data_IF_344783589948
#
_entry.id   IF_344783589948
#
_cell.length_a   1.000
_cell.length_b   1.000
_cell.length_c   1.000
_cell.angle_alpha   90.00
_cell.angle_beta   90.00
_cell.angle_gamma   90.00
#
_symmetry.space_group_name_H-M   'P 1'
#
loop_
_entity.id
_entity.type
_entity.pdbx_description
1 polymer ?
#
# COMPACT_ATOMS: atom_id res chain seq x y z
N UNK A 1 -3.39 -1.22 -28.23
CA UNK A 1 -2.62 -3.15 -27.90
C UNK A 1 -2.00 -3.50 -27.07
N UNK A 2 -1.64 -4.72 -26.78
CA UNK A 2 -0.91 -4.77 -25.48
C UNK A 2 0.59 -4.62 -25.50
N UNK A 3 1.85 -3.84 -24.88
CA UNK A 3 2.89 -4.07 -25.38
C UNK A 3 3.73 -4.69 -25.18
N UNK A 4 5.04 -5.73 -26.15
CA UNK A 4 5.47 -6.17 -26.00
C UNK A 4 6.67 -6.10 -25.14
N UNK A 5 6.88 -7.58 -24.84
CA UNK A 5 7.95 -7.28 -23.86
C UNK A 5 9.35 -6.37 -24.13
N UNK A 6 9.83 -6.25 -25.35
CA UNK A 6 10.81 -5.43 -26.08
C UNK A 6 10.36 -3.48 -25.83
N UNK A 7 9.17 -3.68 -25.72
CA UNK A 7 8.55 -1.80 -25.95
C UNK A 7 8.76 -1.71 -23.98
N UNK A 8 8.39 -2.55 -23.70
CA UNK A 8 8.17 -2.43 -21.71
C UNK A 8 9.79 -1.83 -21.63
N UNK A 9 10.72 -3.21 -22.25
CA UNK A 9 12.10 -2.45 -21.62
C UNK A 9 12.97 -1.71 -22.07
N UNK A 10 12.14 -1.01 -23.33
CA UNK A 10 13.25 -0.11 -24.29
C UNK A 10 12.75 1.40 -23.47
N UNK A 11 10.90 1.32 -22.90
CA UNK A 11 10.67 2.49 -22.35
C UNK A 11 11.01 2.57 -20.55
N UNK A 12 11.48 1.36 -20.12
CA UNK A 12 11.35 1.03 -18.31
C UNK A 12 12.83 2.19 -17.89
N UNK A 13 13.41 2.15 -19.19
CA UNK A 13 15.20 3.43 -18.11
C UNK A 13 14.53 4.82 -18.17
N UNK A 14 13.28 5.76 -18.85
CA UNK A 14 13.00 6.26 -18.42
C UNK A 14 12.13 6.44 -16.98
N UNK A 15 10.92 5.80 -16.94
CA UNK A 15 10.07 5.61 -16.14
C UNK A 15 10.71 5.42 -14.47
N UNK A 16 12.65 4.80 -14.83
CA UNK A 16 12.82 4.55 -13.66
C UNK A 16 13.96 6.04 -13.48
N UNK A 17 14.22 6.60 -14.04
CA UNK A 17 14.90 8.40 -14.47
C UNK A 17 13.57 9.21 -13.67
N UNK A 18 12.75 8.75 -13.77
CA UNK A 18 11.27 9.94 -13.79
C UNK A 18 11.00 9.35 -12.29
N UNK A 19 10.84 8.22 -11.72
CA UNK A 19 10.88 7.76 -10.44
C UNK A 19 12.01 8.26 -9.57
N UNK A 20 13.10 8.25 -10.00
CA UNK A 20 14.16 8.80 -9.13
C UNK A 20 14.20 9.97 -9.15
N UNK A 21 13.71 10.76 -10.27
CA UNK A 21 14.03 12.15 -10.31
C UNK A 21 12.68 12.83 -8.85
N UNK A 22 11.32 12.18 -9.27
CA UNK A 22 10.23 12.71 -8.25
C UNK A 22 10.86 12.42 -7.33
N UNK A 23 11.29 11.16 -6.72
CA UNK A 23 11.38 10.73 -5.39
C UNK A 23 10.28 10.06 -4.46
N UNK A 24 8.80 9.60 -5.30
CA UNK A 24 7.52 9.52 -4.63
C UNK A 24 7.58 8.88 -3.87
N UNK A 25 6.48 9.22 -2.52
CA UNK A 25 6.50 8.11 -1.36
C UNK A 25 5.87 7.04 -1.90
N UNK A 26 4.76 6.94 -2.79
CA UNK A 26 4.12 5.90 -2.96
C UNK A 26 4.21 6.03 -5.06
N UNK A 27 4.32 4.60 -5.52
CA UNK A 27 4.16 3.48 -6.89
C UNK A 27 2.90 3.42 -6.57
N UNK A 28 1.77 3.99 -7.79
CA UNK A 28 0.15 3.59 -7.83
C UNK A 28 0.22 3.37 -9.30
N UNK A 29 0.72 1.71 -9.62
CA UNK A 29 0.26 1.08 -10.74
C UNK A 29 -0.88 0.94 -11.27
N UNK A 30 -1.33 1.22 -12.57
CA UNK A 30 -2.52 0.74 -12.98
C UNK A 30 -2.13 -0.31 -14.26
N UNK A 31 -3.32 -1.63 -13.66
CA UNK A 31 -3.10 -2.23 -14.31
C UNK A 31 -2.21 -3.34 -14.24
N UNK A 32 -2.35 -4.50 -14.91
CA UNK A 32 -1.26 -5.84 -15.00
C UNK A 32 0.06 -5.31 -15.38
N UNK A 33 0.28 -5.06 -16.52
CA UNK A 33 1.70 -4.89 -16.72
C UNK A 33 2.59 -3.83 -16.44
N UNK A 34 1.63 -2.56 -15.56
CA UNK A 34 2.43 -1.97 -14.79
C UNK A 34 2.96 -2.38 -13.01
N UNK A 35 1.67 -3.13 -13.22
CA UNK A 35 1.88 -3.93 -11.56
C UNK A 35 2.90 -4.94 -11.81
N UNK A 36 2.70 -5.88 -12.87
CA UNK A 36 4.08 -6.58 -12.96
C UNK A 36 4.94 -6.22 -12.91
N UNK A 37 5.46 -5.08 -13.76
CA UNK A 37 6.72 -4.50 -13.53
C UNK A 37 7.41 -3.83 -12.52
N UNK A 38 6.84 -3.11 -11.95
CA UNK A 38 7.28 -2.60 -10.90
C UNK A 38 7.50 -3.99 -9.47
N UNK A 39 6.50 -5.01 -9.38
CA UNK A 39 6.58 -6.07 -8.39
C UNK A 39 8.22 -6.95 -8.89
N UNK A 40 8.11 -7.50 -10.17
CA UNK A 40 9.36 -7.91 -10.56
C UNK A 40 11.00 -6.88 -10.29
N UNK A 41 10.45 -5.47 -10.33
CA UNK A 41 12.04 -4.70 -9.84
C UNK A 41 12.12 -4.86 -8.68
N UNK A 42 10.81 -4.83 -7.45
CA UNK A 42 11.23 -4.33 -6.32
C UNK A 42 11.35 -5.80 -5.92
N UNK A 43 11.54 -6.61 -6.41
CA UNK A 43 11.24 -8.25 -5.80
C UNK A 43 10.20 -8.85 -5.12
N UNK A 44 9.25 -8.55 -4.92
CA UNK A 44 7.94 -8.78 -4.79
C UNK A 44 7.30 -9.59 -5.70
N UNK A 45 6.73 -11.14 -4.91
CA UNK A 45 6.45 -12.19 -5.81
C UNK A 45 5.27 -12.04 -6.40
N UNK A 46 5.05 -12.11 -7.41
CA UNK A 46 3.74 -11.98 -8.54
C UNK A 46 2.57 -12.99 -8.15
N UNK A 47 1.45 -12.69 -7.60
CA UNK A 47 0.66 -13.56 -7.79
C UNK A 47 0.34 -14.25 -9.17
N UNK A 48 0.17 -15.90 -9.01
CA UNK A 48 -0.76 -16.42 -10.50
C UNK A 48 -1.46 -15.81 -11.28
N UNK A 49 -1.10 -15.80 -12.26
CA UNK A 49 -1.76 -14.70 -13.47
C UNK A 49 -3.66 -14.64 -13.18
N UNK A 50 -4.06 -15.68 -12.93
CA UNK A 50 -5.54 -15.75 -12.26
C UNK A 50 -6.18 -15.18 -11.59
N UNK A 51 -5.32 -15.13 -10.33
CA UNK A 51 -5.32 -14.25 -9.45
C UNK A 51 -4.62 -12.80 -8.85
N UNK A 52 -4.32 -12.37 -10.05
CA UNK A 52 -3.72 -11.12 -10.34
C UNK A 52 -4.64 -10.00 -9.63
N UNK A 53 -5.98 -9.91 -10.24
CA UNK A 53 -7.22 -9.08 -9.33
C UNK A 53 -6.76 -8.98 -7.82
N UNK A 54 -6.70 -9.75 -7.31
CA UNK A 54 -6.59 -10.15 -5.71
C UNK A 54 -5.43 -9.31 -5.37
N UNK A 55 -4.55 -9.20 -5.82
CA UNK A 55 -3.24 -8.12 -5.35
C UNK A 55 -3.85 -6.32 -5.52
N UNK A 56 -4.93 -5.87 -6.20
CA UNK A 56 -5.73 -4.59 -6.22
C UNK A 56 -5.89 -4.49 -5.19
N UNK A 57 -6.25 -2.63 -4.72
CA UNK A 57 -6.48 -2.46 -3.26
C UNK A 57 -5.73 -2.86 -1.97
N UNK A 58 -4.72 -3.25 -2.33
CA UNK A 58 -3.59 -3.28 -0.73
C UNK A 58 -2.38 -2.48 -1.49
N UNK A 59 -2.37 -1.73 -0.18
CA UNK A 59 -1.06 -1.09 -0.16
C UNK A 59 0.11 -2.31 0.20
N UNK A 60 1.48 -1.80 -0.24
CA UNK A 60 2.44 -2.83 0.11
C UNK A 60 3.51 -2.25 0.68
N UNK A 61 4.78 -2.58 1.27
CA UNK A 61 5.93 -1.95 1.74
C UNK A 61 6.89 -2.55 1.26
N UNK A 62 7.86 -2.49 0.64
CA UNK A 62 9.22 -2.82 -0.19
C UNK A 62 10.31 -2.77 0.80
N UNK A 63 10.07 -2.17 1.34
CA UNK A 63 11.58 -1.57 2.81
C UNK A 63 11.87 -0.39 2.29
N UNK A 64 11.79 0.20 0.93
CA UNK A 64 12.35 1.68 0.21
C UNK A 64 10.96 2.45 -0.15
N UNK A 65 10.17 1.78 -1.16
CA UNK A 65 8.58 2.32 -1.78
C UNK A 65 7.27 1.46 -1.04
N UNK A 66 6.71 2.38 -0.69
CA UNK A 66 4.67 1.94 -0.71
C UNK A 66 4.50 1.19 -2.28
N UNK A 67 3.93 0.63 -2.49
CA UNK A 67 3.34 0.30 -3.60
C UNK A 67 1.43 -0.04 -3.68
N UNK A 68 0.81 0.56 -4.82
CA UNK A 68 -0.76 0.30 -4.45
C UNK A 68 -1.24 0.24 -5.70
N UNK A 69 -1.11 -1.11 -6.28
CA UNK A 69 -1.22 -1.22 -7.35
C UNK A 69 -2.87 -1.19 -7.40
N UNK A 70 -3.60 -0.73 -8.98
CA UNK A 70 -5.43 -0.19 -8.91
C UNK A 70 -5.50 -1.16 -10.42
N UNK A 71 -6.73 -1.22 -10.58
CA UNK A 71 -7.26 -1.83 -11.86
C UNK A 71 -7.11 -0.81 -12.84
N UNK A 72 -7.16 -0.63 -14.07
CA UNK A 72 -6.73 0.46 -14.86
C UNK A 72 -8.01 0.88 -15.47
N UNK A 73 -8.27 2.12 -15.44
CA UNK A 73 -9.77 2.58 -15.75
C UNK A 73 -10.48 2.11 -16.96
N UNK A 74 -9.69 1.87 -17.47
CA UNK A 74 -10.45 0.95 -18.80
C UNK A 74 -10.89 0.15 -18.55
N UNK A 75 -10.56 -0.97 -17.81
CA UNK A 75 -11.42 -1.61 -17.39
C UNK A 75 -12.93 -2.05 -17.34
N UNK A 76 -13.11 -0.72 -16.64
CA UNK A 76 -14.87 -0.26 -16.29
C UNK A 76 -15.67 0.31 -18.07
N UNK A 77 -14.86 0.04 -18.88
CA UNK A 77 -15.54 0.44 -20.10
C UNK A 77 -16.24 -1.36 -20.56
N UNK A 78 -15.58 -2.07 -19.67
CA UNK A 78 -15.95 -3.86 -20.60
C UNK A 78 -16.77 -4.17 -19.11
N UNK A 79 -16.99 -3.72 -18.25
CA UNK A 79 -17.37 -3.99 -16.74
C UNK A 79 -17.56 -3.24 -16.01
N UNK A 80 -18.63 -2.21 -16.25
CA UNK A 80 -19.73 -1.19 -15.59
C UNK A 80 -19.90 -1.80 -14.15
N UNK A 81 -20.45 -3.12 -14.07
CA UNK A 81 -21.17 -3.54 -12.62
C UNK A 81 -19.86 -3.46 -11.56
N UNK A 82 -18.53 -3.43 -12.09
CA UNK A 82 -17.69 -3.73 -11.13
C UNK A 82 -16.89 -2.04 -10.54
N UNK A 83 -17.75 -1.34 -10.91
CA UNK A 83 -17.50 0.16 -10.61
C UNK A 83 -17.55 0.67 -9.41
N UNK A 84 -18.15 0.07 -8.91
CA UNK A 84 -18.55 0.29 -6.72
C UNK A 84 -17.06 -0.49 -6.82
N UNK A 85 -16.83 -1.79 -6.74
CA UNK A 85 -16.02 -2.29 -6.14
C UNK A 85 -14.60 -1.00 -6.74
N UNK A 86 -14.15 -0.76 -8.03
CA UNK A 86 -13.09 -0.06 -8.21
C UNK A 86 -13.09 0.87 -7.42
N UNK A 87 -14.30 2.04 -7.72
CA UNK A 87 -13.81 3.15 -6.89
C UNK A 87 -13.66 2.76 -5.57
N UNK A 88 -14.10 2.16 -4.90
CA UNK A 88 -13.78 1.84 -3.19
C UNK A 88 -11.79 1.93 -3.41
N UNK A 89 -11.19 0.81 -4.45
CA UNK A 89 -9.71 0.98 -4.42
C UNK A 89 -9.46 2.49 -4.45
N UNK A 90 -9.89 3.53 -5.29
CA UNK A 90 -9.57 4.84 -5.98
C UNK A 90 -9.62 6.11 -4.44
N UNK A 91 -10.71 5.84 -3.64
CA UNK A 91 -11.05 6.44 -2.53
C UNK A 91 -9.81 6.19 -1.89
N UNK A 92 -8.98 4.96 -1.20
CA UNK A 92 -8.00 4.94 -0.87
C UNK A 92 -7.07 5.44 -1.02
N UNK A 93 -6.82 6.33 -1.85
CA UNK A 93 -5.69 7.28 -2.17
C UNK A 93 -5.56 8.21 -1.74
N UNK A 94 -6.92 9.01 -1.17
CA UNK A 94 -7.00 10.21 -0.15
C UNK A 94 -6.63 10.16 1.06
N UNK A 95 -7.02 8.78 1.42
CA UNK A 95 -6.27 8.26 3.07
C UNK A 95 -4.83 8.36 2.60
N UNK A 96 -3.95 7.69 1.68
CA UNK A 96 -2.71 7.66 1.89
C UNK A 96 -2.14 9.22 1.69
N UNK A 97 -2.41 10.51 1.56
CA UNK A 97 -2.37 11.59 1.37
C UNK A 97 -2.21 12.19 2.79
N UNK A 98 -2.67 11.73 3.62
CA UNK A 98 -2.47 12.09 5.20
C UNK A 98 -1.66 11.13 5.90
N UNK A 99 -1.19 11.40 6.92
CA UNK A 99 -0.78 10.51 8.27
C UNK A 99 -2.05 10.28 9.11
N UNK A 100 -2.03 9.11 9.53
CA UNK A 100 -2.62 8.69 10.93
C UNK A 100 -2.90 10.27 11.93
N UNK A 101 -4.36 10.60 12.24
CA UNK A 101 -4.44 11.22 13.62
C UNK A 101 -3.85 11.16 14.24
N UNK A 102 -3.94 9.85 15.17
CA UNK A 102 -2.86 9.75 16.35
C UNK A 102 -1.66 9.18 16.47
N UNK A 103 -1.00 9.08 15.21
CA UNK A 103 0.13 9.15 15.21
C UNK A 103 1.40 9.44 15.93
N UNK A 104 0.95 11.04 16.74
CA UNK A 104 1.47 11.88 17.61
C UNK A 104 1.63 10.94 18.90
N UNK A 105 0.45 10.62 19.58
CA UNK A 105 0.27 10.29 20.88
C UNK A 105 0.39 8.99 20.31
N UNK A 106 0.01 7.71 19.92
CA UNK A 106 0.08 5.86 19.77
C UNK A 106 1.11 5.86 19.95
N UNK A 107 0.84 4.40 20.89
CA UNK A 107 2.14 3.82 21.80
C UNK A 107 3.22 3.43 20.60
N UNK A 108 2.71 2.86 19.12
CA UNK A 108 3.20 2.29 17.70
C UNK A 108 4.39 3.31 17.58
N UNK A 109 4.05 4.98 17.34
CA UNK A 109 5.31 5.58 17.26
C UNK A 109 6.04 5.45 18.60
N UNK A 110 5.96 5.67 19.94
CA UNK A 110 6.94 5.70 21.07
C UNK A 110 8.18 4.38 20.61
N UNK A 111 7.41 3.05 20.35
CA UNK A 111 7.95 2.26 20.29
C UNK A 111 8.98 2.02 19.19
N UNK A 112 8.71 2.56 17.99
CA UNK A 112 9.45 2.64 16.73
C UNK A 112 10.69 3.66 17.49
N UNK A 113 10.39 4.80 18.18
CA UNK A 113 11.50 5.70 18.35
C UNK A 113 12.59 4.97 19.37
N UNK A 114 11.99 4.08 20.17
CA UNK A 114 12.28 2.99 21.20
C UNK A 114 13.38 2.20 20.21
N UNK A 115 13.42 1.85 19.01
CA UNK A 115 13.54 0.46 18.25
C UNK A 115 13.66 -0.51 18.35
N UNK A 116 12.07 -0.63 19.13
CA UNK A 116 11.41 -1.71 20.10
C UNK A 116 10.42 -2.45 18.43
N UNK A 117 10.46 -1.43 17.98
CA UNK A 117 9.57 -1.68 16.38
C UNK A 117 9.62 -1.23 15.18
N UNK A 118 9.44 -2.36 14.24
CA UNK A 118 9.71 -2.59 12.77
C UNK A 118 9.35 -1.44 12.07
N UNK A 119 9.96 -0.34 11.43
CA UNK A 119 9.11 0.49 10.21
C UNK A 119 8.49 0.30 9.58
N UNK A 120 8.45 -1.10 9.26
CA UNK A 120 7.61 -1.29 8.13
C UNK A 120 5.87 -0.80 9.17
N UNK A 121 5.64 -1.45 10.31
CA UNK A 121 4.45 -0.80 10.88
C UNK A 121 4.11 1.09 10.73
N UNK A 122 5.27 1.48 10.62
CA UNK A 122 5.07 2.97 11.13
C UNK A 122 4.71 3.22 9.25
N UNK A 123 5.55 2.96 8.16
CA UNK A 123 4.91 3.33 6.75
C UNK A 123 3.93 2.74 6.55
N UNK A 124 3.62 1.28 6.58
CA UNK A 124 2.65 0.86 6.13
C UNK A 124 0.77 1.26 6.61
N UNK A 125 0.85 1.30 8.20
CA UNK A 125 -0.21 1.53 8.77
C UNK A 125 -0.16 3.70 8.80
N UNK A 126 0.78 3.93 9.65
CA UNK A 126 0.58 5.60 10.61
C UNK A 126 0.91 6.27 9.20
N UNK A 127 1.52 5.93 7.91
CA UNK A 127 2.19 6.64 6.99
C UNK A 127 1.61 6.33 5.68
N UNK A 128 0.45 4.96 5.77
CA UNK A 128 -0.13 4.37 4.41
C UNK A 128 -1.24 4.53 4.65
N UNK A 129 -1.83 3.12 4.80
CA UNK A 129 -3.67 2.66 5.39
C UNK A 129 -3.70 2.83 6.36
N UNK A 130 -3.40 3.65 7.09
CA UNK A 130 -3.84 4.17 8.42
C UNK A 130 -5.63 2.98 8.72
N UNK A 131 -6.57 3.79 7.36
CA UNK A 131 -7.63 2.92 8.10
C UNK A 131 -7.64 1.82 8.41
N UNK A 132 -6.84 0.89 7.86
CA UNK A 132 -6.53 -0.64 7.90
C UNK A 132 -6.41 -1.26 9.28
N UNK A 133 -5.72 -0.08 10.33
CA UNK A 133 -5.30 0.01 11.65
C UNK A 133 -6.35 -0.46 12.53
N UNK A 134 -6.05 -1.89 13.17
CA UNK A 134 -6.82 -1.99 14.08
C UNK A 134 -6.96 -1.45 15.45
N UNK A 135 -6.26 -0.58 15.77
CA UNK A 135 -5.40 0.21 16.87
C UNK A 135 -6.55 1.46 16.36
N UNK A 136 -6.52 2.00 14.92
CA UNK A 136 -7.21 3.20 14.32
C UNK A 136 -9.02 3.03 14.62
N UNK A 137 -8.74 1.94 13.98
CA UNK A 137 -10.97 1.74 14.57
C UNK A 137 -11.28 1.02 15.76
N UNK A 138 -10.10 0.61 16.63
CA UNK A 138 -10.87 0.36 18.06
C UNK A 138 -11.15 1.95 18.63
N UNK A 139 -10.02 2.92 18.26
CA UNK A 139 -10.10 4.25 19.21
C UNK A 139 -11.33 5.35 18.63
N UNK A 140 -11.48 5.11 17.27
CA UNK A 140 -13.24 5.72 16.66
C UNK A 140 -14.06 5.40 17.32
N UNK A 141 -14.07 4.02 17.46
CA UNK A 141 -15.39 3.39 18.24
C UNK A 141 -15.10 3.36 19.52
N UNK A 142 -14.11 4.20 20.55
CA UNK A 142 -13.87 4.08 21.58
C UNK A 142 -13.96 2.77 22.65
N UNK A 143 -13.34 1.83 22.05
CA UNK A 143 -13.43 0.58 22.16
C UNK A 143 -12.26 0.47 23.24
N UNK A 144 -11.58 0.02 24.38
CA UNK A 144 -10.11 -0.43 24.93
C UNK A 144 -9.54 -1.46 24.20
N UNK A 145 -8.44 -1.11 23.93
CA UNK A 145 -7.01 -2.04 23.19
C UNK A 145 -5.62 -1.72 24.44
N UNK A 146 -4.76 -2.72 24.80
CA UNK A 146 -3.37 -2.94 24.96
C UNK A 146 -2.70 -1.86 24.15
N UNK A 147 -1.99 -1.51 25.06
CA UNK A 147 -0.88 -0.81 24.59
C UNK A 147 0.18 -1.27 23.33
N UNK A 148 0.28 -2.57 23.51
CA UNK A 148 1.16 -3.43 23.29
C UNK A 148 0.56 -4.39 21.44
N UNK A 149 -0.63 -3.80 21.78
CA UNK A 149 -1.85 -4.33 20.31
C UNK A 149 -0.75 -3.50 19.16
N UNK A 150 -0.38 -4.53 18.02
CA UNK A 150 0.18 -4.32 16.92
C UNK A 150 -0.96 -3.66 16.25
N UNK A 151 -1.24 -2.72 14.88
CA UNK A 151 -1.72 -2.23 14.15
C UNK A 151 -2.50 -3.41 12.99
N UNK A 152 -2.27 -5.00 12.96
CA UNK A 152 -3.02 -5.74 12.69
C UNK A 152 -3.89 -6.36 13.87
N UNK A 153 -4.22 -6.18 14.62
CA UNK A 153 -4.24 -6.29 16.00
C UNK A 153 -3.59 -7.52 17.11
N UNK A 154 -2.66 -7.91 16.36
CA UNK A 154 -1.81 -8.76 17.14
C UNK A 154 -1.54 -8.23 18.43
N UNK A 155 -1.21 -9.07 19.00
CA UNK A 155 -0.54 -9.06 20.53
C UNK A 155 0.54 -9.08 20.53
N UNK A 156 1.96 -7.92 21.04
CA UNK A 156 3.14 -8.78 21.05
C UNK A 156 3.55 -8.40 22.19
N UNK A 157 3.63 -9.45 23.19
CA UNK A 157 4.55 -9.62 24.27
C UNK A 157 5.62 -8.62 24.38
N UNK A 158 6.34 -8.66 23.70
CA UNK A 158 7.63 -8.26 23.94
C UNK A 158 8.02 -6.25 24.32
N UNK A 159 6.95 -6.22 23.59
CA UNK A 159 6.61 -4.56 23.64
C UNK A 159 5.60 -3.99 25.40
N UNK A 160 6.55 -3.83 26.02
CA UNK A 160 6.40 -3.37 27.38
C UNK A 160 6.83 -2.37 28.00
#
# INVERSE_FOLDING_TARGET
RKPRQREIEACSNWLEEEIALIRPEILVPLGFFATKYLFEKHGIELPAKRKFHLGYGKLLWTGKIKIYPLPHPAFLLYNPQLEENVMRYYRKLAVFKHECKWRPVCPMTRYYREGKLDKKWIEFFCKGDWESCKRYQAEEKGVWHPDNMLPDGSIDKTLS
#
